data_IF_505194706549
#
_entry.id   IF_505194706549
#
_cell.length_a   1.000
_cell.length_b   1.000
_cell.length_c   1.000
_cell.angle_alpha   90.00
_cell.angle_beta   90.00
_cell.angle_gamma   90.00
#
_symmetry.space_group_name_H-M   'P 1'
#
loop_
_entity.id
_entity.type
_entity.pdbx_description
1 polymer ?
#
# COMPACT_ATOMS: atom_id res chain seq x y z
N UNK A 1 0.18 -6.02 -17.32
CA UNK A 1 -0.52 -7.27 -17.10
C UNK A 1 -1.04 -7.41 -15.70
N UNK A 2 -2.08 -8.23 -15.54
CA UNK A 2 -2.69 -8.44 -14.23
C UNK A 2 -2.61 -9.91 -13.82
N UNK A 3 -3.09 -10.22 -12.63
CA UNK A 3 -3.06 -11.59 -12.12
C UNK A 3 -1.63 -12.14 -12.08
N UNK A 4 -0.71 -11.32 -11.58
CA UNK A 4 0.69 -11.71 -11.49
C UNK A 4 1.53 -10.62 -10.85
N UNK A 5 2.39 -11.01 -9.91
CA UNK A 5 3.26 -10.06 -9.22
C UNK A 5 4.71 -10.25 -9.63
N UNK A 6 5.51 -9.18 -9.47
CA UNK A 6 6.93 -9.20 -9.83
C UNK A 6 7.75 -10.08 -8.88
N UNK A 7 8.76 -10.74 -9.42
CA UNK A 7 9.61 -11.61 -8.62
C UNK A 7 10.15 -10.88 -7.40
N UNK A 8 10.46 -9.60 -7.56
CA UNK A 8 10.97 -8.79 -6.47
C UNK A 8 10.55 -7.33 -6.63
N UNK A 9 10.91 -6.51 -5.64
CA UNK A 9 10.56 -5.09 -5.66
C UNK A 9 11.70 -4.24 -5.11
N UNK A 10 11.98 -3.13 -5.78
CA UNK A 10 13.04 -2.23 -5.36
C UNK A 10 12.74 -1.64 -3.99
N UNK A 11 13.74 -1.60 -3.13
CA UNK A 11 13.58 -1.06 -1.78
C UNK A 11 12.97 0.33 -1.83
N UNK A 12 13.37 1.12 -2.81
CA UNK A 12 12.85 2.48 -2.97
C UNK A 12 11.33 2.49 -3.00
N UNK A 13 10.75 1.46 -3.60
CA UNK A 13 9.30 1.35 -3.69
C UNK A 13 8.66 1.23 -2.31
N UNK A 14 9.38 0.57 -1.40
CA UNK A 14 8.89 0.38 -0.04
C UNK A 14 8.82 1.72 0.71
N UNK A 15 9.93 2.44 0.71
CA UNK A 15 10.01 3.73 1.39
C UNK A 15 9.07 4.74 0.73
N UNK A 16 8.95 4.66 -0.59
CA UNK A 16 8.10 5.56 -1.35
C UNK A 16 6.63 5.21 -1.15
N UNK A 17 6.35 3.92 -1.01
CA UNK A 17 4.98 3.46 -0.81
C UNK A 17 4.44 3.89 0.55
N UNK A 18 5.22 3.64 1.60
CA UNK A 18 4.83 4.00 2.95
C UNK A 18 4.84 5.51 3.14
N UNK A 19 5.77 6.18 2.47
CA UNK A 19 5.89 7.63 2.56
C UNK A 19 4.59 8.31 2.14
N UNK A 20 4.05 7.90 1.00
CA UNK A 20 2.81 8.47 0.50
C UNK A 20 1.69 8.32 1.51
N UNK A 21 1.62 7.17 2.17
CA UNK A 21 0.60 6.91 3.16
C UNK A 21 0.80 7.79 4.40
N UNK A 22 2.06 8.12 4.68
CA UNK A 22 2.39 8.95 5.83
C UNK A 22 1.59 10.24 5.82
N UNK A 23 1.18 10.67 4.63
CA UNK A 23 0.41 11.90 4.48
C UNK A 23 -0.87 11.84 5.29
N UNK A 24 -1.45 10.64 5.38
CA UNK A 24 -2.69 10.45 6.13
C UNK A 24 -2.43 9.67 7.42
N UNK A 25 -1.36 8.87 7.43
CA UNK A 25 -1.03 8.10 8.59
C UNK A 25 -0.81 6.63 8.27
N UNK A 26 0.04 5.98 9.06
CA UNK A 26 0.35 4.57 8.86
C UNK A 26 0.03 3.75 10.11
N UNK A 27 -0.87 2.78 9.96
CA UNK A 27 -1.26 1.93 11.08
C UNK A 27 -0.19 0.87 11.35
N UNK A 28 0.07 0.04 10.36
CA UNK A 28 1.07 -1.03 10.49
C UNK A 28 2.48 -0.47 10.39
N UNK A 29 2.70 0.42 9.42
CA UNK A 29 4.00 1.03 9.22
C UNK A 29 4.47 1.75 10.48
N UNK A 30 3.52 2.23 11.26
CA UNK A 30 3.82 2.95 12.50
C UNK A 30 4.67 2.09 13.43
N UNK A 31 4.40 0.79 13.43
CA UNK A 31 5.13 -0.14 14.28
C UNK A 31 6.29 -0.77 13.52
N UNK A 32 6.17 -0.84 12.20
CA UNK A 32 7.21 -1.42 11.36
C UNK A 32 8.17 -0.34 10.85
N UNK A 33 9.15 -0.76 10.08
CA UNK A 33 10.14 0.18 9.53
C UNK A 33 10.39 -0.10 8.05
N UNK A 34 10.87 0.90 7.32
CA UNK A 34 11.17 0.79 5.89
C UNK A 34 12.38 -0.10 5.62
N UNK A 35 12.83 -0.10 4.38
CA UNK A 35 13.98 -0.90 3.99
C UNK A 35 15.14 -0.02 3.52
N UNK A 36 16.30 -0.22 4.13
CA UNK A 36 17.49 0.56 3.79
C UNK A 36 18.72 -0.34 3.69
N UNK A 37 19.71 0.10 2.91
CA UNK A 37 20.92 -0.68 2.76
C UNK A 37 20.65 -2.11 2.33
N UNK A 38 19.63 -2.29 1.49
CA UNK A 38 19.26 -3.62 1.00
C UNK A 38 19.19 -3.63 -0.52
N UNK A 39 19.75 -4.67 -1.13
CA UNK A 39 19.76 -4.81 -2.57
C UNK A 39 18.33 -4.76 -3.13
N UNK A 40 17.47 -5.64 -2.61
CA UNK A 40 16.09 -5.70 -3.06
C UNK A 40 15.31 -6.76 -2.28
N UNK A 41 14.04 -6.49 -2.02
CA UNK A 41 13.19 -7.41 -1.29
C UNK A 41 12.13 -8.02 -2.19
N UNK A 42 11.64 -9.22 -1.82
CA UNK A 42 10.60 -9.93 -2.58
C UNK A 42 9.25 -9.24 -2.51
N UNK A 43 8.42 -9.47 -3.52
CA UNK A 43 7.08 -8.87 -3.57
C UNK A 43 6.33 -9.11 -2.27
N UNK A 44 6.59 -10.26 -1.65
CA UNK A 44 5.93 -10.62 -0.40
C UNK A 44 6.13 -9.54 0.66
N UNK A 45 7.28 -8.88 0.60
CA UNK A 45 7.61 -7.82 1.55
C UNK A 45 6.81 -6.55 1.26
N UNK A 46 6.82 -6.13 0.00
CA UNK A 46 6.08 -4.94 -0.39
C UNK A 46 4.59 -5.10 -0.22
N UNK A 47 4.07 -6.28 -0.56
CA UNK A 47 2.65 -6.55 -0.44
C UNK A 47 2.16 -6.32 0.99
N UNK A 48 3.02 -6.60 1.96
CA UNK A 48 2.68 -6.42 3.37
C UNK A 48 2.34 -4.96 3.67
N UNK A 49 3.12 -4.05 3.09
CA UNK A 49 2.89 -2.63 3.30
C UNK A 49 1.68 -2.14 2.50
N UNK A 50 1.49 -2.72 1.32
CA UNK A 50 0.38 -2.35 0.46
C UNK A 50 -0.95 -2.80 1.06
N UNK A 51 -1.02 -4.05 1.46
CA UNK A 51 -2.23 -4.61 2.06
C UNK A 51 -2.51 -3.96 3.41
N UNK A 52 -1.45 -3.63 4.14
CA UNK A 52 -1.58 -3.00 5.46
C UNK A 52 -2.36 -1.69 5.36
N UNK A 53 -1.97 -0.85 4.41
CA UNK A 53 -2.62 0.44 4.21
C UNK A 53 -4.01 0.26 3.60
N UNK A 54 -4.12 -0.70 2.68
CA UNK A 54 -5.40 -0.97 2.02
C UNK A 54 -6.49 -1.26 3.04
N UNK A 55 -6.22 -2.22 3.93
CA UNK A 55 -7.18 -2.59 4.97
C UNK A 55 -7.38 -1.45 5.96
N UNK A 56 -6.30 -0.74 6.27
CA UNK A 56 -6.36 0.37 7.21
C UNK A 56 -7.28 1.48 6.69
N UNK A 57 -7.10 1.85 5.43
CA UNK A 57 -7.91 2.89 4.81
C UNK A 57 -9.39 2.50 4.81
N UNK A 58 -9.65 1.20 4.72
CA UNK A 58 -11.01 0.70 4.71
C UNK A 58 -11.77 1.13 5.96
N UNK A 59 -11.06 1.19 7.08
CA UNK A 59 -11.66 1.59 8.35
C UNK A 59 -11.89 3.10 8.39
N UNK A 60 -10.99 3.85 7.77
CA UNK A 60 -11.10 5.30 7.73
C UNK A 60 -12.42 5.73 7.11
N UNK A 61 -12.75 5.14 5.97
CA UNK A 61 -13.99 5.46 5.26
C UNK A 61 -15.11 4.50 5.65
N UNK A 62 -15.09 4.07 6.91
CA UNK A 62 -16.11 3.15 7.42
C UNK A 62 -17.43 3.87 7.68
N UNK A 63 -17.33 5.15 8.03
CA UNK A 63 -18.51 5.96 8.30
C UNK A 63 -19.28 6.26 7.02
N UNK A 64 -18.59 6.18 5.88
CA UNK A 64 -19.21 6.44 4.59
C UNK A 64 -19.80 5.17 4.01
N UNK A 65 -20.82 5.33 3.16
CA UNK A 65 -21.51 4.21 2.51
C UNK A 65 -20.63 3.51 1.49
N UNK A 66 -21.05 2.32 1.05
CA UNK A 66 -20.30 1.56 0.07
C UNK A 66 -20.28 2.26 -1.28
N UNK A 67 -21.36 2.99 -1.58
CA UNK A 67 -21.47 3.71 -2.83
C UNK A 67 -20.50 4.89 -2.87
N UNK A 68 -20.21 5.44 -1.69
CA UNK A 68 -19.30 6.58 -1.59
C UNK A 68 -17.87 6.10 -1.32
N UNK A 69 -17.53 4.94 -1.86
CA UNK A 69 -16.19 4.38 -1.68
C UNK A 69 -15.89 3.34 -2.76
N UNK A 70 -14.67 3.37 -3.27
CA UNK A 70 -14.25 2.43 -4.32
C UNK A 70 -13.88 1.08 -3.71
N UNK A 71 -14.65 0.05 -4.06
CA UNK A 71 -14.40 -1.29 -3.55
C UNK A 71 -14.74 -1.38 -2.07
N UNK A 72 -13.85 -0.82 -1.24
CA UNK A 72 -14.05 -0.83 0.21
C UNK A 72 -13.22 0.26 0.88
N UNK A 73 -12.94 1.32 0.14
CA UNK A 73 -12.16 2.43 0.66
C UNK A 73 -12.53 3.74 -0.03
N UNK A 74 -12.35 4.85 0.67
CA UNK A 74 -12.67 6.17 0.13
C UNK A 74 -11.80 6.48 -1.08
N UNK A 75 -12.41 7.09 -2.10
CA UNK A 75 -11.69 7.44 -3.31
C UNK A 75 -10.40 8.19 -2.98
N UNK A 76 -10.44 8.99 -1.92
CA UNK A 76 -9.26 9.75 -1.50
C UNK A 76 -8.16 8.84 -0.98
N UNK A 77 -8.56 7.80 -0.24
CA UNK A 77 -7.62 6.86 0.33
C UNK A 77 -7.12 5.88 -0.74
N UNK A 78 -8.01 5.50 -1.65
CA UNK A 78 -7.67 4.57 -2.72
C UNK A 78 -6.49 5.10 -3.53
N UNK A 79 -6.45 6.42 -3.72
CA UNK A 79 -5.38 7.05 -4.48
C UNK A 79 -4.04 6.88 -3.77
N UNK A 80 -4.07 6.92 -2.45
CA UNK A 80 -2.85 6.77 -1.66
C UNK A 80 -2.31 5.35 -1.74
N UNK A 81 -3.17 4.37 -1.47
CA UNK A 81 -2.77 2.96 -1.52
C UNK A 81 -2.39 2.55 -2.94
N UNK A 82 -3.10 3.08 -3.92
CA UNK A 82 -2.84 2.78 -5.31
C UNK A 82 -1.51 3.39 -5.76
N UNK A 83 -1.21 4.58 -5.25
CA UNK A 83 0.02 5.28 -5.60
C UNK A 83 1.24 4.46 -5.21
N UNK A 84 1.14 3.77 -4.06
CA UNK A 84 2.24 2.95 -3.58
C UNK A 84 2.41 1.69 -4.42
N UNK A 85 1.29 1.03 -4.72
CA UNK A 85 1.31 -0.18 -5.52
C UNK A 85 1.99 0.07 -6.87
N UNK A 86 1.80 1.26 -7.41
CA UNK A 86 2.39 1.63 -8.70
C UNK A 86 3.91 1.59 -8.62
N UNK A 87 4.46 2.07 -7.51
CA UNK A 87 5.89 2.11 -7.31
C UNK A 87 6.43 0.71 -7.01
N UNK A 88 5.66 -0.08 -6.29
CA UNK A 88 6.06 -1.44 -5.93
C UNK A 88 5.93 -2.37 -7.14
N UNK A 89 5.09 -1.98 -8.09
CA UNK A 89 4.89 -2.80 -9.28
C UNK A 89 4.08 -4.04 -8.99
N UNK A 90 3.21 -3.97 -7.99
CA UNK A 90 2.38 -5.10 -7.62
C UNK A 90 0.92 -4.86 -8.01
N UNK A 91 0.24 -5.93 -8.41
CA UNK A 91 -1.16 -5.84 -8.80
C UNK A 91 -1.91 -7.12 -8.45
N UNK A 92 -1.50 -7.75 -7.34
CA UNK A 92 -2.15 -8.99 -6.90
C UNK A 92 -1.83 -9.27 -5.43
N UNK A 93 -1.74 -8.20 -4.64
CA UNK A 93 -1.45 -8.34 -3.22
C UNK A 93 -2.72 -8.61 -2.43
#
# INVERSE_FOLDING_TARGET
>A
GAMANPKTIKAAAYNQARSTLADAGSRTAAKSHPIHGKTDVPVSYGTSLLAAARDEFRQADKKLPAKDKKSDMSIAHYNAVHSAAKTMGIDTW
#
